data_IF_648589563125
#
_entry.id   IF_648589563125
#
_cell.length_a   1.000
_cell.length_b   1.000
_cell.length_c   1.000
_cell.angle_alpha   90.00
_cell.angle_beta   90.00
_cell.angle_gamma   90.00
#
_symmetry.space_group_name_H-M   'P 1'
#
loop_
_entity.id
_entity.type
_entity.pdbx_description
1 polymer ?
#
# COMPACT_ATOMS: atom_id res chain seq x y z
N UNK A 1 21.34 11.35 -14.12
CA UNK A 1 21.25 9.95 -13.54
C UNK A 1 21.02 10.31 -11.69
N UNK A 2 22.53 10.74 -11.24
CA UNK A 2 22.80 11.05 -9.82
C UNK A 2 22.24 12.44 -8.98
N UNK A 3 21.53 13.05 -9.94
CA UNK A 3 20.70 14.14 -9.37
C UNK A 3 19.21 14.67 -8.80
N UNK A 4 18.74 12.47 -8.87
CA UNK A 4 17.60 12.83 -8.92
C UNK A 4 17.44 11.77 -6.89
N UNK A 5 18.84 11.66 -6.50
CA UNK A 5 18.74 10.94 -5.25
C UNK A 5 19.05 12.12 -4.46
N UNK A 6 18.45 13.15 -4.15
CA UNK A 6 18.23 13.64 -2.23
C UNK A 6 17.49 12.99 -2.36
N UNK A 7 18.11 13.12 -0.40
CA UNK A 7 17.43 12.24 0.59
C UNK A 7 15.87 12.54 0.95
N UNK A 8 15.83 14.11 0.53
CA UNK A 8 14.43 15.05 0.24
C UNK A 8 13.44 14.15 -0.60
N UNK A 9 13.80 13.89 -1.54
CA UNK A 9 13.03 13.30 -2.77
C UNK A 9 13.12 11.92 -2.02
N UNK A 10 13.45 11.23 -1.89
CA UNK A 10 13.05 9.71 -1.49
C UNK A 10 12.46 9.74 -0.19
N UNK A 11 12.56 10.72 0.81
CA UNK A 11 11.55 10.86 1.92
C UNK A 11 10.08 10.94 1.60
N UNK A 12 9.68 11.96 0.81
CA UNK A 12 9.07 12.64 0.21
C UNK A 12 7.95 11.16 -0.86
N UNK A 13 8.57 10.51 -1.34
CA UNK A 13 7.88 9.59 -2.35
C UNK A 13 7.72 8.24 -1.23
N UNK A 14 8.43 8.04 -0.09
CA UNK A 14 8.14 7.07 0.91
C UNK A 14 6.50 7.39 1.50
N UNK A 15 6.73 8.93 1.67
CA UNK A 15 5.63 9.40 2.90
C UNK A 15 4.09 9.62 1.67
N UNK A 16 4.26 9.77 0.94
CA UNK A 16 3.67 9.99 -0.43
C UNK A 16 2.60 8.56 -0.62
N UNK A 17 3.75 7.38 -1.57
CA UNK A 17 2.66 6.17 -1.70
C UNK A 17 2.56 5.39 0.13
N UNK A 18 3.17 5.46 1.08
CA UNK A 18 2.94 5.15 2.08
C UNK A 18 1.83 5.69 2.76
N UNK A 19 1.31 6.78 2.84
CA UNK A 19 -0.12 7.85 2.92
C UNK A 19 -1.22 7.31 1.91
N UNK A 20 -0.96 7.18 0.36
CA UNK A 20 -1.82 6.73 -0.58
C UNK A 20 -2.29 4.72 -0.09
N UNK A 21 -1.58 4.18 0.45
CA UNK A 21 -2.18 3.05 1.19
C UNK A 21 -3.42 3.35 2.24
N UNK A 22 -3.17 4.23 3.24
CA UNK A 22 -4.00 3.95 3.89
C UNK A 22 -5.55 4.94 3.39
N UNK A 23 -5.12 5.77 2.40
CA UNK A 23 -6.51 6.37 1.98
C UNK A 23 -6.82 5.52 0.91
N UNK A 24 -6.49 4.77 0.01
CA UNK A 24 -7.20 3.72 -0.90
C UNK A 24 -7.64 2.37 -0.31
N UNK A 25 -7.36 2.34 1.16
CA UNK A 25 -8.07 1.44 1.80
C UNK A 25 -9.46 1.99 2.52
N UNK A 26 -9.45 3.16 3.02
CA UNK A 26 -10.55 3.98 3.59
C UNK A 26 -11.60 4.17 2.21
N UNK A 27 -11.22 4.17 1.29
CA UNK A 27 -11.72 4.70 0.22
C UNK A 27 -12.82 3.55 -0.79
N UNK A 28 -12.38 1.97 -0.55
CA UNK A 28 -12.43 1.04 -0.70
C UNK A 28 -13.56 0.57 0.37
N UNK A 29 -13.40 0.95 1.68
CA UNK A 29 -14.21 0.31 2.61
C UNK A 29 -15.84 1.06 2.64
N UNK A 30 -15.63 2.03 1.86
CA UNK A 30 -16.73 3.33 1.52
C UNK A 30 -17.25 2.23 0.70
N UNK A 31 -16.65 1.94 -0.42
CA UNK A 31 -17.25 1.46 -1.82
C UNK A 31 -17.46 -0.36 -1.46
N UNK A 32 -18.12 -0.82 -0.63
CA UNK A 32 -17.95 -1.89 -0.20
C UNK A 32 -19.61 -2.77 -0.60
N UNK A 33 -20.36 -1.87 -1.50
CA UNK A 33 -21.67 -1.94 -1.81
C UNK A 33 -21.88 -2.63 -3.02
N UNK A 34 -20.77 -2.48 -3.43
CA UNK A 34 -20.15 -2.43 -5.33
C UNK A 34 -19.11 -3.46 -4.93
N UNK A 35 -18.96 -5.19 -5.06
CA UNK A 35 -17.62 -6.08 -4.76
C UNK A 35 -16.66 -5.43 -5.34
N UNK A 36 -16.75 -5.27 -7.27
CA UNK A 36 -15.61 -4.42 -8.40
C UNK A 36 -15.15 -3.21 -7.88
N UNK A 37 -16.01 -2.55 -6.95
CA UNK A 37 -15.19 -0.98 -7.06
C UNK A 37 -14.65 -0.87 -5.64
N UNK A 38 -14.67 -2.03 -4.52
CA UNK A 38 -14.18 -2.42 -3.25
C UNK A 38 -13.18 -2.97 -3.90
N UNK A 39 -12.97 -4.26 -4.70
CA UNK A 39 -11.58 -4.86 -5.17
C UNK A 39 -10.94 -4.10 -5.77
N UNK A 40 -11.32 -3.17 -6.54
CA UNK A 40 -10.18 -2.70 -7.42
C UNK A 40 -9.46 -1.07 -6.32
N UNK A 41 -9.84 -0.56 -5.29
CA UNK A 41 -9.15 -0.07 -4.15
C UNK A 41 -8.50 -0.52 -3.43
N UNK A 42 -8.18 -1.74 -3.06
CA UNK A 42 -7.35 -2.81 -2.55
C UNK A 42 -6.37 -2.65 -3.31
N UNK A 43 -6.52 -3.60 -4.71
CA UNK A 43 -5.68 -3.58 -6.14
C UNK A 43 -4.70 -1.95 -5.99
N UNK A 44 -5.01 -0.63 -6.01
CA UNK A 44 -5.17 0.04 -5.68
C UNK A 44 -3.88 0.32 -4.22
N UNK A 45 -4.37 0.10 -3.21
CA UNK A 45 -3.57 0.20 -2.00
C UNK A 45 -2.29 -0.91 -2.12
N UNK A 46 -2.73 -1.94 -2.79
CA UNK A 46 -0.99 -3.30 -2.91
C UNK A 46 -0.12 -2.20 -4.05
N UNK A 47 -1.12 -1.67 -4.94
CA UNK A 47 0.11 -0.93 -5.83
C UNK A 47 1.19 0.08 -4.92
N UNK A 48 0.27 0.92 -4.31
CA UNK A 48 1.30 1.60 -2.98
C UNK A 48 2.09 1.26 -2.05
N UNK A 49 1.56 0.44 -1.42
CA UNK A 49 1.93 -0.37 -0.98
C UNK A 49 3.46 -1.09 -1.24
N UNK A 50 3.76 -1.62 -2.38
CA UNK A 50 4.50 -2.14 -3.49
C UNK A 50 5.13 -1.07 -3.74
N UNK A 51 4.85 -0.11 -3.96
CA UNK A 51 5.81 1.56 -4.40
C UNK A 51 6.41 1.96 -3.50
N UNK A 52 5.57 1.83 -2.21
CA UNK A 52 6.55 2.26 -0.52
C UNK A 52 7.96 1.06 -0.23
N UNK A 53 7.82 -0.36 -0.64
CA UNK A 53 8.50 -0.76 -0.88
C UNK A 53 9.98 -0.93 -1.62
N UNK A 54 9.52 -0.11 -3.11
CA UNK A 54 10.54 0.01 -3.68
C UNK A 54 11.79 0.89 -3.42
N UNK A 55 10.52 2.10 -2.53
CA UNK A 55 11.79 2.83 -2.16
C UNK A 55 12.02 2.71 -1.34
N UNK A 56 11.91 2.01 -0.29
CA UNK A 56 12.61 1.40 1.10
C UNK A 56 13.54 1.01 0.45
N UNK A 57 14.16 -0.26 -0.55
CA UNK A 57 15.12 -0.53 -0.49
C UNK A 57 16.08 0.67 -1.35
N UNK A 58 15.26 1.69 -2.21
CA UNK A 58 16.49 2.53 -2.72
C UNK A 58 17.24 3.27 -1.37
N UNK A 59 16.07 3.57 -0.35
CA UNK A 59 17.07 4.45 1.34
C UNK A 59 17.74 3.66 1.75
N UNK A 60 17.74 1.84 1.77
CA UNK A 60 18.96 1.16 2.16
C UNK A 60 20.01 1.30 1.00
N UNK A 61 19.89 0.86 -0.34
CA UNK A 61 20.97 0.69 -1.26
C UNK A 61 22.06 2.30 -1.22
N UNK A 62 21.28 3.20 -0.98
CA UNK A 62 21.92 4.51 -0.89
C UNK A 62 22.67 5.27 0.78
N UNK A 63 22.04 4.33 1.10
CA UNK A 63 22.72 4.41 2.96
C UNK A 63 21.89 5.33 4.02
N UNK A 64 20.48 5.93 3.20
CA UNK A 64 20.07 6.74 3.90
C UNK A 64 18.83 5.93 5.03
N UNK A 65 18.83 4.39 5.22
CA UNK A 65 18.07 4.16 6.22
C UNK A 65 18.78 2.56 6.45
N UNK A 66 19.15 2.24 7.84
CA UNK A 66 19.50 1.22 8.06
C UNK A 66 19.49 0.24 7.65
N UNK A 67 19.81 -1.33 7.19
CA UNK A 67 19.12 -2.21 6.63
C UNK A 67 18.29 -3.01 7.39
N UNK A 68 18.22 -2.97 8.85
CA UNK A 68 18.03 -4.23 9.85
C UNK A 68 16.32 -3.05 9.63
N UNK A 69 16.32 -2.08 9.63
CA UNK A 69 14.75 -0.73 10.18
C UNK A 69 14.42 -0.93 9.11
N UNK A 70 15.22 -1.07 7.61
CA UNK A 70 14.30 -1.47 6.04
C UNK A 70 13.71 -2.38 5.98
N UNK A 71 14.56 -3.67 6.24
CA UNK A 71 14.26 -4.77 6.09
C UNK A 71 12.68 -4.95 7.00
N UNK A 72 12.71 -4.55 8.49
CA UNK A 72 11.56 -4.97 9.25
C UNK A 72 10.18 -3.94 8.59
N UNK A 73 10.37 -2.63 7.93
CA UNK A 73 9.39 -2.02 7.50
C UNK A 73 9.32 -2.35 5.78
N UNK A 74 10.31 -3.10 5.04
CA UNK A 74 9.57 -3.77 3.98
C UNK A 74 8.91 -5.12 4.47
N UNK A 75 8.95 -5.39 5.04
CA UNK A 75 8.30 -6.95 6.02
C UNK A 75 6.62 -6.56 6.58
N UNK A 76 6.68 -5.08 7.41
CA UNK A 76 5.26 -4.74 7.89
C UNK A 76 4.32 -4.70 6.10
N UNK A 77 5.25 -4.06 4.97
CA UNK A 77 4.48 -4.04 4.02
C UNK A 77 4.14 -5.22 3.37
N UNK A 78 4.65 -6.36 3.66
CA UNK A 78 4.71 -7.54 2.80
C UNK A 78 3.54 -8.17 3.87
N UNK A 79 3.54 -7.97 5.04
CA UNK A 79 2.03 -8.40 5.69
C UNK A 79 0.64 -7.50 5.35
N UNK A 80 0.89 -6.33 5.15
CA UNK A 80 -0.44 -5.39 4.77
C UNK A 80 -0.71 -6.00 3.00
N UNK A 81 0.24 -6.04 1.93
CA UNK A 81 -0.07 -6.64 0.61
C UNK A 81 -0.79 -8.20 0.67
N UNK A 82 -0.54 -9.23 1.91
CA UNK A 82 -0.57 -10.14 1.89
C UNK A 82 -2.06 -10.15 2.50
N UNK A 83 -2.84 -8.84 3.53
CA UNK A 83 -3.70 -9.08 3.95
C UNK A 83 -5.21 -8.53 2.68
N UNK A 84 -4.28 -7.44 1.98
CA UNK A 84 -5.05 -6.65 0.94
C UNK A 84 -5.27 -7.90 -0.01
N UNK A 85 -4.07 -8.46 -0.66
CA UNK A 85 -4.53 -10.09 -1.46
C UNK A 85 -5.73 -10.94 -1.05
N UNK A 86 -5.62 -11.83 0.46
CA UNK A 86 -6.61 -12.37 1.09
C UNK A 86 -8.00 -11.56 1.15
N UNK A 87 -8.42 -10.07 1.02
CA UNK A 87 -9.58 -9.85 1.13
C UNK A 87 -10.15 -9.37 -0.64
N UNK A 88 -9.01 -8.54 -1.10
CA UNK A 88 -9.34 -9.07 -2.69
C UNK A 88 -9.98 -10.52 -3.21
N UNK A 89 -9.23 -11.31 -2.47
CA UNK A 89 -9.35 -12.89 -3.21
C UNK A 89 -10.87 -13.49 -3.06
N UNK A 90 -11.31 -13.37 -1.61
CA UNK A 90 -12.78 -13.75 -1.16
C UNK A 90 -13.58 -11.95 -0.30
N UNK A 91 -13.79 -11.14 -1.29
CA UNK A 91 -14.40 -10.24 -0.61
C UNK A 91 -15.82 -9.93 0.03
N UNK A 92 -16.53 -11.10 -0.35
CA UNK A 92 -17.86 -11.26 0.26
C UNK A 92 -18.07 -11.14 1.74
N UNK A 93 -17.05 -11.64 2.58
CA UNK A 93 -17.46 -11.37 4.16
C UNK A 93 -17.50 -9.46 4.36
N UNK A 94 -16.38 -9.05 3.20
CA UNK A 94 -16.94 -7.49 3.76
C UNK A 94 -17.94 -6.70 2.84
N UNK A 95 -19.00 -7.07 1.51
CA UNK A 95 -19.53 -6.77 1.10
C UNK A 95 -21.05 -6.40 1.85
N UNK A 96 -21.33 -5.33 1.52
CA UNK A 96 -22.56 -4.83 2.15
C UNK A 96 -24.12 -5.31 0.94
N UNK A 97 -24.62 -6.34 1.88
CA UNK A 97 -25.67 -6.92 1.31
C UNK A 97 -26.86 -5.96 1.15
N UNK A 98 -27.68 -5.51 0.29
CA UNK A 98 -28.48 -4.65 -0.13
C UNK A 98 -29.83 -5.35 0.38
N UNK A 99 -30.38 -5.33 1.49
CA UNK A 99 -31.76 -6.20 1.72
C UNK A 99 -32.78 -5.04 0.26
N UNK A 100 -33.06 -6.03 -0.37
CA UNK A 100 -34.27 -5.28 -0.88
C UNK A 100 -35.30 -5.09 0.62
N UNK A 101 -36.40 -4.11 0.44
CA UNK A 101 -36.98 -3.88 1.43
C UNK A 101 -38.36 -4.42 1.11
#
# INVERSE_FOLDING_TARGET
MWKLFRPRSLTDQIRRSSRSVSSAIAEGWRRRKYQNAFVNKLNESESEAAETQVWLEYAVKCKYLDRNIGGDLHRMYDNVIGKLVSMGNNPDPWILKIKHP
#
